data_IF_683758191276
#
_entry.id   IF_683758191276
#
_cell.length_a   1.000
_cell.length_b   1.000
_cell.length_c   1.000
_cell.angle_alpha   90.00
_cell.angle_beta   90.00
_cell.angle_gamma   90.00
#
_symmetry.space_group_name_H-M   'P 1'
#
loop_
_entity.id
_entity.type
_entity.pdbx_description
1 polymer ?
#
# COMPACT_ATOMS: atom_id res chain seq x y z
N UNK A 1 30.79 -24.15 -21.86
CA UNK A 1 30.17 -24.35 -20.81
C UNK A 1 29.53 -23.52 -19.85
N UNK A 2 28.33 -22.91 -20.00
CA UNK A 2 27.40 -22.44 -19.02
C UNK A 2 27.45 -22.67 -17.56
N UNK A 3 27.99 -22.23 -16.37
CA UNK A 3 27.53 -22.45 -15.32
C UNK A 3 26.47 -22.48 -15.02
N UNK A 4 25.45 -22.84 -14.48
CA UNK A 4 24.11 -22.76 -14.23
C UNK A 4 24.11 -22.36 -12.65
N UNK A 5 24.36 -21.27 -12.71
CA UNK A 5 24.26 -20.69 -11.25
C UNK A 5 22.92 -20.81 -10.72
N UNK A 6 22.94 -21.76 -9.67
CA UNK A 6 21.62 -22.10 -8.70
C UNK A 6 21.54 -20.52 -8.01
N UNK A 7 21.10 -19.93 -8.47
CA UNK A 7 20.66 -18.85 -7.28
C UNK A 7 19.82 -19.45 -6.03
N UNK A 8 20.19 -20.15 -4.90
CA UNK A 8 19.23 -20.08 -3.83
C UNK A 8 18.37 -19.26 -3.27
N UNK A 9 16.87 -19.61 -3.00
CA UNK A 9 15.86 -19.01 -2.67
C UNK A 9 16.36 -18.03 -1.95
N UNK A 10 16.80 -17.99 -0.57
CA UNK A 10 17.36 -17.01 0.48
C UNK A 10 18.74 -15.95 -0.04
N UNK A 11 18.95 -16.50 -1.25
CA UNK A 11 20.43 -15.21 -1.86
C UNK A 11 19.38 -14.45 -2.80
N UNK A 12 18.77 -14.51 -3.58
CA UNK A 12 17.59 -14.19 -4.04
C UNK A 12 17.00 -12.76 -3.25
N UNK A 13 16.83 -12.96 -1.96
CA UNK A 13 15.81 -12.38 -0.95
C UNK A 13 16.74 -11.20 -0.32
N UNK A 14 17.65 -11.50 -0.04
CA UNK A 14 19.04 -11.11 1.18
C UNK A 14 19.86 -10.01 0.25
N UNK A 15 19.70 -8.72 0.37
CA UNK A 15 21.03 -7.57 -0.14
C UNK A 15 22.10 -8.06 0.93
N UNK A 16 23.67 -8.37 0.53
CA UNK A 16 24.70 -8.32 1.05
C UNK A 16 25.18 -6.87 1.41
N UNK A 17 25.53 -6.72 1.98
CA UNK A 17 26.67 -5.53 2.69
C UNK A 17 27.55 -6.11 3.19
N UNK A 18 28.70 -5.36 2.57
CA UNK A 18 30.14 -5.71 3.91
C UNK A 18 29.84 -3.98 5.24
N UNK A 19 30.19 -4.58 5.72
CA UNK A 19 30.02 -3.67 7.52
C UNK A 19 31.83 -3.83 7.88
N UNK A 20 31.98 -2.97 8.38
CA UNK A 20 33.22 -3.08 8.89
C UNK A 20 33.16 -3.24 10.58
N UNK A 21 33.75 -4.31 11.17
CA UNK A 21 33.65 -4.70 12.75
C UNK A 21 33.93 -3.57 13.47
N UNK A 22 33.53 -3.37 14.52
CA UNK A 22 34.64 -2.90 15.42
C UNK A 22 35.98 -3.23 15.57
N UNK A 23 35.94 -4.41 15.61
CA UNK A 23 37.50 -5.37 15.60
C UNK A 23 38.49 -4.81 14.25
N UNK A 24 37.99 -3.90 13.41
CA UNK A 24 38.57 -3.87 12.24
C UNK A 24 38.28 -4.40 10.61
N UNK A 25 37.52 -5.90 11.25
CA UNK A 25 37.24 -6.34 10.26
C UNK A 25 36.48 -6.67 9.29
N UNK A 26 36.25 -6.59 8.05
CA UNK A 26 35.07 -6.37 6.92
C UNK A 26 34.44 -7.57 7.08
N UNK A 27 33.37 -7.61 7.25
CA UNK A 27 32.06 -8.86 7.27
C UNK A 27 31.17 -8.68 6.54
N UNK A 28 30.53 -10.04 5.76
CA UNK A 28 28.96 -9.92 5.00
C UNK A 28 28.34 -9.51 6.09
N UNK A 29 27.21 -8.50 5.67
CA UNK A 29 26.10 -8.38 6.70
C UNK A 29 24.56 -8.82 5.41
N UNK A 30 23.81 -9.63 6.19
CA UNK A 30 22.89 -10.03 4.93
C UNK A 30 21.74 -8.94 5.72
N UNK A 31 21.17 -7.73 4.96
CA UNK A 31 19.79 -7.35 4.68
C UNK A 31 18.65 -7.62 4.59
N UNK A 32 17.89 -7.07 4.51
CA UNK A 32 16.56 -7.78 3.76
C UNK A 32 16.44 -6.31 2.65
N UNK A 33 16.03 -6.60 1.63
CA UNK A 33 15.52 -5.24 0.70
C UNK A 33 14.33 -4.56 1.21
N UNK A 34 14.39 -3.15 1.04
CA UNK A 34 13.71 -2.13 1.15
C UNK A 34 12.79 -1.77 0.51
N UNK A 35 11.49 -2.82 1.09
CA UNK A 35 9.95 -3.16 0.42
C UNK A 35 9.40 -1.82 0.30
N UNK A 36 8.39 -1.52 -1.03
CA UNK A 36 8.33 -0.52 -1.64
C UNK A 36 6.83 0.68 -0.65
N UNK A 37 6.86 1.70 -1.12
CA UNK A 37 5.73 2.83 -0.44
C UNK A 37 4.63 2.00 -0.72
N UNK A 38 3.17 2.77 0.56
CA UNK A 38 2.08 2.32 0.12
C UNK A 38 1.73 2.89 -1.07
N UNK A 39 0.96 1.65 -1.83
CA UNK A 39 0.53 2.87 -3.20
C UNK A 39 -1.56 2.78 -3.19
N UNK A 40 -1.85 3.95 -4.02
CA UNK A 40 -3.62 3.56 -3.75
C UNK A 40 -3.63 3.32 -4.57
N UNK A 41 -5.50 2.08 -4.61
CA UNK A 41 -5.82 0.98 -5.62
C UNK A 41 -6.33 1.46 -6.25
N UNK A 42 -6.95 3.21 -6.47
CA UNK A 42 -7.41 3.45 -8.13
C UNK A 42 -6.92 3.80 -8.90
N UNK A 43 -5.93 4.43 -8.24
CA UNK A 43 -4.61 5.62 -9.73
C UNK A 43 -3.17 4.71 -9.45
N UNK A 44 -2.78 3.73 -8.41
CA UNK A 44 -1.64 3.39 -8.11
C UNK A 44 -0.57 4.22 -7.70
N UNK A 45 -1.13 5.64 -7.01
CA UNK A 45 0.00 6.35 -7.00
C UNK A 45 0.64 6.33 -5.41
N UNK A 46 1.69 6.65 -5.54
CA UNK A 46 2.13 7.08 -3.59
C UNK A 46 1.39 7.17 -2.71
N UNK A 47 1.18 6.49 -1.61
CA UNK A 47 0.64 6.98 -0.55
C UNK A 47 1.31 7.92 0.43
N UNK A 48 1.32 9.30 0.50
CA UNK A 48 1.86 10.38 1.84
C UNK A 48 1.34 9.74 3.31
N UNK A 49 1.76 9.90 3.96
CA UNK A 49 2.00 9.68 5.46
C UNK A 49 1.44 8.26 5.71
N UNK A 50 2.15 7.24 5.02
CA UNK A 50 1.64 5.73 5.24
C UNK A 50 2.85 5.14 5.08
N UNK A 51 3.41 4.52 6.08
CA UNK A 51 4.94 3.80 6.44
C UNK A 51 4.94 2.79 5.15
N UNK A 52 5.94 2.03 5.05
CA UNK A 52 6.11 0.80 4.37
C UNK A 52 5.46 -0.68 4.65
N UNK A 53 4.86 -0.80 3.39
CA UNK A 53 3.76 -1.96 3.71
C UNK A 53 4.03 -3.87 3.86
N UNK A 54 5.59 -3.60 4.39
CA UNK A 54 5.63 -5.33 4.81
C UNK A 54 4.79 -5.24 5.88
N UNK A 55 4.00 -7.07 5.57
CA UNK A 55 2.70 -7.23 6.60
C UNK A 55 3.39 -7.17 7.92
N UNK A 56 4.66 -7.81 8.20
CA UNK A 56 5.05 -8.38 9.10
C UNK A 56 5.85 -6.95 10.19
N UNK A 57 6.01 -5.92 9.52
CA UNK A 57 6.55 -5.08 10.12
C UNK A 57 5.40 -3.57 9.98
N UNK A 58 4.70 -3.71 9.16
CA UNK A 58 3.00 -2.70 9.82
C UNK A 58 2.49 -3.17 10.64
N UNK A 59 2.04 -4.64 11.24
CA UNK A 59 1.30 -5.17 12.35
C UNK A 59 2.03 -4.74 13.47
N UNK A 60 3.33 -4.15 13.67
CA UNK A 60 4.42 -4.17 15.08
C UNK A 60 4.02 -2.58 14.81
N UNK A 61 4.06 -1.88 13.83
CA UNK A 61 3.59 -0.20 14.26
C UNK A 61 2.02 0.46 14.50
N UNK A 62 2.33 1.43 15.35
CA UNK A 62 0.98 2.06 16.30
C UNK A 62 0.07 2.13 15.13
N UNK A 63 -1.23 2.47 15.57
CA UNK A 63 -2.29 2.52 14.43
C UNK A 63 -2.29 4.28 13.88
N UNK A 64 -1.44 4.86 14.50
CA UNK A 64 -1.34 6.22 13.79
C UNK A 64 -0.30 6.63 12.57
N UNK A 65 0.61 5.95 13.20
CA UNK A 65 1.92 5.43 12.10
C UNK A 65 1.82 4.84 10.81
N UNK A 66 0.18 3.76 10.55
CA UNK A 66 0.28 3.09 9.47
C UNK A 66 -0.64 3.56 8.64
N UNK A 67 -1.63 4.64 9.12
CA UNK A 67 -2.55 5.40 8.38
C UNK A 67 -3.01 6.51 9.31
N UNK A 68 -3.27 7.62 7.98
CA UNK A 68 -4.11 9.01 8.42
C UNK A 68 -5.33 8.36 9.05
N UNK A 69 -5.91 9.28 9.88
CA UNK A 69 -6.98 9.51 10.52
C UNK A 69 -8.20 9.44 9.73
N UNK A 70 -8.27 10.19 8.36
CA UNK A 70 -9.42 9.62 7.33
C UNK A 70 -9.66 8.99 6.64
N UNK A 71 -11.02 8.64 6.43
CA UNK A 71 -11.95 7.62 6.40
C UNK A 71 -11.03 7.27 4.75
N UNK A 72 -11.10 6.22 4.90
CA UNK A 72 -10.09 4.65 3.49
C UNK A 72 -8.08 5.65 3.52
N UNK A 73 -7.82 6.53 4.90
CA UNK A 73 -6.58 6.76 4.98
C UNK A 73 -5.65 5.51 4.64
N UNK A 74 -4.80 5.35 4.13
CA UNK A 74 -3.57 4.28 3.98
C UNK A 74 -3.95 3.37 2.83
N UNK A 75 -5.31 3.49 1.94
CA UNK A 75 -5.74 2.77 0.72
C UNK A 75 -6.16 3.83 -0.33
N UNK A 76 -6.61 4.57 -0.24
CA UNK A 76 -7.40 6.09 -1.33
C UNK A 76 -5.99 7.11 -1.41
N UNK A 77 -5.54 7.91 -2.38
CA UNK A 77 -4.80 9.11 -2.33
C UNK A 77 -5.78 9.90 -1.56
N UNK A 78 -5.79 11.54 -2.28
CA UNK A 78 -6.80 12.38 -1.46
C UNK A 78 -7.63 12.67 -2.64
N UNK A 79 -7.26 12.79 -3.85
CA UNK A 79 -7.85 13.03 -5.13
C UNK A 79 -8.77 11.62 -5.29
N UNK A 80 -8.42 10.68 -5.15
CA UNK A 80 -9.45 9.10 -5.37
C UNK A 80 -10.23 9.15 -4.17
N UNK A 81 -9.85 9.67 -3.08
CA UNK A 81 -10.73 10.00 -1.70
C UNK A 81 -12.31 11.26 -2.27
N UNK A 82 -11.87 12.10 -2.60
CA UNK A 82 -12.50 13.31 -3.45
C UNK A 82 -13.69 12.95 -4.52
N UNK A 83 -12.93 11.43 -5.64
CA UNK A 83 -14.08 11.34 -6.63
C UNK A 83 -14.82 10.35 -5.95
N UNK A 84 -14.39 9.60 -4.56
CA UNK A 84 -15.22 8.54 -4.40
C UNK A 84 -16.33 9.33 -3.63
N UNK A 85 -16.22 10.57 -2.84
CA UNK A 85 -17.21 11.30 -2.02
C UNK A 85 -18.36 11.92 -3.37
N UNK A 86 -17.87 12.50 -4.02
CA UNK A 86 -18.93 13.40 -5.05
C UNK A 86 -19.61 11.76 -5.64
N UNK A 87 -19.00 10.51 -6.17
CA UNK A 87 -19.69 9.67 -6.57
C UNK A 87 -21.00 9.34 -5.92
N UNK A 88 -20.32 9.15 -4.46
CA UNK A 88 -21.30 8.99 -3.58
C UNK A 88 -22.76 9.94 -3.16
N UNK A 89 -22.02 11.18 -3.12
CA UNK A 89 -22.82 11.91 -2.87
C UNK A 89 -24.42 12.38 -4.15
N UNK A 90 -23.82 12.08 -5.56
CA UNK A 90 -24.58 12.16 -6.81
C UNK A 90 -25.83 10.92 -6.79
N UNK A 91 -24.57 9.31 -6.17
CA UNK A 91 -25.41 8.31 -6.07
C UNK A 91 -26.73 8.57 -4.99
N UNK A 92 -26.13 9.29 -3.85
CA UNK A 92 -27.52 9.08 -2.87
C UNK A 92 -28.33 10.33 -3.00
N UNK A 93 -28.25 10.99 -4.07
CA UNK A 93 -29.29 12.34 -4.20
C UNK A 93 -29.81 11.93 -5.59
N UNK A 94 -29.84 10.64 -6.15
CA UNK A 94 -30.81 10.00 -7.46
C UNK A 94 -30.39 10.50 -8.40
N UNK A 95 -28.98 11.25 -8.53
CA UNK A 95 -28.88 12.47 -10.19
C UNK A 95 -28.12 11.36 -10.53
N UNK A 96 -27.51 10.44 -10.24
CA UNK A 96 -26.50 9.36 -11.18
C UNK A 96 -26.80 7.55 -10.80
N UNK A 97 -27.03 6.92 -11.53
CA UNK A 97 -27.41 5.22 -10.84
C UNK A 97 -25.52 4.32 -11.20
N UNK A 98 -25.83 3.74 -10.34
CA UNK A 98 -24.32 3.37 -9.36
C UNK A 98 -24.14 2.39 -10.80
N UNK A 99 -24.53 1.65 -11.84
CA UNK A 99 -24.39 1.67 -13.43
C UNK A 99 -23.29 2.73 -14.09
N UNK A 100 -23.45 3.78 -13.83
CA UNK A 100 -22.69 5.04 -14.50
C UNK A 100 -21.41 5.88 -13.84
N UNK A 101 -21.23 4.60 -12.79
CA UNK A 101 -19.77 5.28 -11.51
C UNK A 101 -18.84 4.01 -11.87
N UNK A 102 -17.50 4.51 -12.60
CA UNK A 102 -16.33 3.52 -13.05
C UNK A 102 -16.28 2.24 -11.90
N UNK A 103 -15.81 1.29 -12.38
CA UNK A 103 -16.07 -0.03 -11.78
C UNK A 103 -15.08 0.38 -10.57
N UNK A 104 -13.73 1.07 -10.62
CA UNK A 104 -12.88 1.38 -9.61
C UNK A 104 -13.25 1.92 -8.63
N UNK A 105 -14.05 3.16 -8.53
CA UNK A 105 -14.70 3.82 -7.68
C UNK A 105 -16.13 2.66 -7.27
N UNK A 106 -16.88 1.84 -7.91
CA UNK A 106 -18.27 1.62 -7.53
C UNK A 106 -17.88 0.76 -6.61
N UNK A 107 -17.07 -0.03 -6.28
CA UNK A 107 -16.07 -0.81 -5.00
C UNK A 107 -16.37 -0.33 -4.14
N UNK A 108 -16.07 1.20 -3.48
CA UNK A 108 -15.93 2.14 -2.59
C UNK A 108 -17.24 2.57 -2.25
N UNK A 109 -17.91 3.36 -3.79
CA UNK A 109 -19.54 3.62 -3.34
C UNK A 109 -20.43 2.47 -3.05
N UNK A 110 -20.56 1.49 -3.29
CA UNK A 110 -21.71 0.58 -3.22
C UNK A 110 -22.04 0.59 -1.28
N UNK A 111 -20.94 0.22 -1.21
CA UNK A 111 -20.91 -0.33 0.60
C UNK A 111 -21.66 0.62 1.10
N UNK A 112 -21.07 2.23 0.82
CA UNK A 112 -22.16 2.92 1.72
C UNK A 112 -23.18 3.51 1.74
N UNK A 113 -23.72 3.10 0.00
CA UNK A 113 -25.06 3.31 -0.01
C UNK A 113 -26.00 2.18 1.06
N UNK A 114 -25.16 0.95 0.70
CA UNK A 114 -25.90 -0.24 1.90
C UNK A 114 -25.33 -0.10 3.36
N UNK A 115 -24.93 0.75 3.83
CA UNK A 115 -24.48 0.94 4.96
C UNK A 115 -25.93 2.16 5.68
N UNK A 116 -26.23 3.11 4.60
CA UNK A 116 -27.61 4.41 4.81
C UNK A 116 -28.31 3.62 5.00
N UNK A 117 -28.89 2.87 4.20
CA UNK A 117 -30.20 1.77 4.00
C UNK A 117 -30.41 0.96 4.74
N UNK A 118 -29.68 0.69 5.58
CA UNK A 118 -29.47 -0.16 7.06
C UNK A 118 -29.21 0.67 7.95
#
# INVERSE_FOLDING_TARGET
MAECNMVDRGTRVKKKTFKKTPSGKNVKHYSRFKRTAATCAIEGVKLSGTGNQIKSASRKKAKTTRRPSVKFGGVLSSKARKEVWENYALVKSGKKELAQVTEKVKRYVAPQIEKVNK
#
